data_IF_343448233240
#
_entry.id   IF_343448233240
#
_cell.length_a   1.000
_cell.length_b   1.000
_cell.length_c   1.000
_cell.angle_alpha   90.00
_cell.angle_beta   90.00
_cell.angle_gamma   90.00
#
_symmetry.space_group_name_H-M   'P 1'
#
loop_
_entity.id
_entity.type
_entity.pdbx_description
1 polymer ?
#
# COMPACT_ATOMS: atom_id res chain seq x y z
N UNK A 1 8.81 -51.76 -42.82
CA UNK A 1 9.72 -50.73 -43.57
C UNK A 1 9.94 -49.92 -42.44
N UNK A 2 11.14 -49.99 -41.65
CA UNK A 2 11.50 -49.12 -41.10
C UNK A 2 12.34 -47.94 -41.22
N UNK A 3 12.65 -46.69 -40.81
CA UNK A 3 13.13 -45.79 -41.21
C UNK A 3 13.99 -45.09 -39.37
N UNK A 4 15.01 -45.53 -39.20
CA UNK A 4 15.83 -44.92 -38.33
C UNK A 4 16.29 -43.96 -38.75
N UNK A 5 16.04 -42.56 -37.92
CA UNK A 5 16.44 -41.22 -38.06
C UNK A 5 17.22 -41.29 -37.34
N UNK A 6 18.88 -41.47 -37.56
CA UNK A 6 19.63 -40.72 -36.79
C UNK A 6 19.66 -39.33 -35.94
N UNK A 7 19.86 -38.60 -34.51
CA UNK A 7 20.35 -37.48 -34.06
C UNK A 7 21.86 -37.53 -34.05
N UNK A 8 21.57 -36.68 -35.00
CA UNK A 8 23.38 -35.95 -34.62
C UNK A 8 23.17 -34.47 -33.77
N UNK A 9 24.72 -35.35 -33.04
CA UNK A 9 24.81 -34.18 -31.65
C UNK A 9 26.16 -33.42 -32.18
N UNK A 10 25.65 -32.22 -32.26
CA UNK A 10 26.83 -30.97 -32.08
C UNK A 10 26.79 -30.36 -31.28
N UNK A 11 28.10 -30.80 -30.57
CA UNK A 11 27.96 -29.72 -29.11
C UNK A 11 29.03 -28.32 -29.88
N UNK A 12 28.69 -27.02 -29.33
CA UNK A 12 29.21 -25.69 -29.65
C UNK A 12 29.65 -25.50 -28.26
N UNK A 13 30.78 -25.66 -28.15
CA UNK A 13 31.44 -25.28 -26.35
C UNK A 13 31.98 -23.89 -27.18
N UNK A 14 31.16 -22.61 -26.91
CA UNK A 14 32.02 -21.03 -26.82
C UNK A 14 31.67 -20.66 -25.52
N UNK A 15 33.31 -20.65 -25.13
CA UNK A 15 34.05 -20.34 -24.10
C UNK A 15 34.46 -18.49 -23.89
N UNK A 16 33.82 -17.92 -23.78
CA UNK A 16 34.72 -16.30 -23.47
C UNK A 16 34.64 -16.23 -21.92
N UNK A 17 35.99 -15.50 -21.78
CA UNK A 17 36.54 -15.71 -20.50
C UNK A 17 36.54 -13.67 -21.14
N UNK A 18 35.74 -13.23 -20.35
CA UNK A 18 35.97 -11.71 -20.31
C UNK A 18 36.12 -11.36 -18.71
N UNK A 19 37.64 -11.38 -18.46
CA UNK A 19 38.00 -10.74 -17.14
C UNK A 19 38.12 -9.20 -17.43
N UNK A 20 37.62 -8.42 -16.25
CA UNK A 20 37.43 -7.15 -16.89
C UNK A 20 37.11 -7.01 -14.89
N UNK A 21 38.31 -6.79 -14.46
CA UNK A 21 38.48 -6.18 -13.05
C UNK A 21 38.35 -4.59 -13.41
N UNK A 22 37.55 -4.01 -12.92
CA UNK A 22 37.69 -2.47 -12.49
C UNK A 22 37.51 -2.52 -11.02
N UNK A 23 38.47 -1.88 -10.63
CA UNK A 23 38.83 -1.01 -9.85
C UNK A 23 38.51 -0.17 -9.76
N UNK A 24 37.29 0.52 -8.80
CA UNK A 24 36.92 1.48 -8.52
C UNK A 24 37.50 2.19 -7.33
N UNK A 25 39.42 2.72 -7.26
CA UNK A 25 39.60 3.89 -7.07
C UNK A 25 38.62 5.03 -6.00
N UNK A 26 38.37 4.78 -4.50
CA UNK A 26 37.05 5.96 -3.99
C UNK A 26 38.77 6.56 -3.44
N UNK A 27 38.82 8.15 -4.15
CA UNK A 27 39.89 8.65 -3.71
C UNK A 27 39.52 9.35 -2.03
N UNK A 28 40.40 9.55 -1.16
CA UNK A 28 39.96 9.99 0.22
C UNK A 28 40.24 11.35 -0.03
N UNK A 29 39.49 12.42 -0.40
CA UNK A 29 39.14 13.87 0.07
C UNK A 29 38.38 14.26 1.30
N UNK A 30 39.54 14.49 2.03
CA UNK A 30 38.89 15.11 3.50
C UNK A 30 38.11 16.13 3.27
N UNK A 31 37.37 16.88 3.21
CA UNK A 31 36.63 17.91 3.51
C UNK A 31 36.06 18.31 4.60
N UNK A 32 37.70 19.15 4.68
CA UNK A 32 37.49 19.91 6.39
C UNK A 32 37.00 21.00 6.74
N UNK A 33 35.20 20.71 7.16
CA UNK A 33 34.88 21.87 7.70
C UNK A 33 35.26 22.40 8.87
N UNK A 34 35.72 24.03 8.87
CA UNK A 34 36.08 24.86 9.93
C UNK A 34 35.59 24.94 11.37
N UNK A 35 35.87 25.03 12.23
CA UNK A 35 35.90 25.06 13.65
C UNK A 35 35.43 26.19 13.93
N UNK A 36 33.88 25.84 14.59
CA UNK A 36 32.97 26.96 15.65
C UNK A 36 33.80 26.90 16.91
N UNK A 37 34.29 28.04 17.09
CA UNK A 37 34.72 28.39 18.71
C UNK A 37 33.25 28.42 19.35
N UNK A 38 34.02 27.58 20.78
CA UNK A 38 33.60 27.72 21.88
C UNK A 38 32.98 29.04 22.81
N UNK A 39 32.12 29.30 22.62
CA UNK A 39 31.81 30.76 24.02
C UNK A 39 30.97 29.92 25.16
N UNK A 40 31.89 30.51 26.03
CA UNK A 40 31.47 30.04 27.59
C UNK A 40 30.02 29.84 28.20
N UNK A 41 30.37 29.53 29.52
CA UNK A 41 29.22 29.44 30.62
C UNK A 41 28.94 31.17 31.05
N UNK A 42 27.35 31.64 30.81
CA UNK A 42 27.16 32.06 32.22
C UNK A 42 26.01 31.57 32.72
N UNK A 43 26.05 31.58 34.03
CA UNK A 43 25.24 30.94 34.79
C UNK A 43 24.43 32.09 35.62
N UNK A 44 22.98 32.26 36.13
CA UNK A 44 22.34 33.03 36.96
C UNK A 44 21.25 32.54 37.06
N UNK A 45 20.52 32.05 37.58
CA UNK A 45 19.59 32.59 39.24
C UNK A 45 18.20 31.83 39.23
N UNK A 46 17.83 31.05 40.10
CA UNK A 46 16.73 30.62 40.35
C UNK A 46 16.00 32.12 40.87
N UNK A 47 14.82 31.76 40.35
CA UNK A 47 13.17 32.70 41.97
C UNK A 47 12.33 31.77 41.62
N UNK A 48 12.28 31.39 43.07
CA UNK A 48 10.77 29.96 43.13
C UNK A 48 9.86 31.11 43.46
N UNK A 49 8.91 31.56 43.00
CA UNK A 49 7.24 31.69 43.49
C UNK A 49 6.27 30.64 43.77
N UNK A 50 5.91 30.74 45.58
CA UNK A 50 4.92 29.41 45.31
C UNK A 50 2.89 29.92 45.30
N UNK A 51 2.50 28.84 45.89
CA UNK A 51 0.73 29.20 45.45
C UNK A 51 -0.12 29.90 46.08
N UNK A 52 -1.10 29.99 45.23
CA UNK A 52 -1.76 30.53 45.52
C UNK A 52 -3.20 29.83 45.23
N UNK A 53 -3.75 29.12 46.73
CA UNK A 53 -4.93 28.44 46.85
C UNK A 53 -6.25 29.54 47.31
N UNK A 54 -7.17 29.29 46.27
CA UNK A 54 -9.01 29.27 47.12
C UNK A 54 -9.66 29.62 45.41
N UNK A 55 -11.15 28.95 45.67
CA UNK A 55 -11.92 28.27 46.60
C UNK A 55 -13.21 27.53 45.96
N UNK A 56 -13.67 26.47 46.62
CA UNK A 56 -14.85 26.28 45.78
C UNK A 56 -16.38 26.96 45.76
N UNK A 57 -16.88 26.30 44.91
CA UNK A 57 -17.75 26.82 44.80
C UNK A 57 -19.52 25.60 44.72
N UNK A 58 -19.41 24.68 44.65
CA UNK A 58 -20.62 23.89 44.32
C UNK A 58 -21.78 24.26 44.17
N UNK A 59 -21.91 24.17 42.74
CA UNK A 59 -23.44 24.06 42.06
C UNK A 59 -24.13 23.00 41.54
N UNK A 60 -24.36 21.75 41.96
CA UNK A 60 -25.52 21.07 41.06
C UNK A 60 -26.25 21.22 40.70
N UNK A 61 -26.42 21.07 38.76
CA UNK A 61 -27.57 20.95 38.24
C UNK A 61 -27.67 19.89 37.21
N UNK A 62 -27.94 18.79 37.90
CA UNK A 62 -29.11 18.10 37.25
C UNK A 62 -29.95 18.90 35.96
N UNK A 63 -29.88 18.33 34.73
CA UNK A 63 -29.90 18.50 33.65
C UNK A 63 -30.91 17.26 32.94
N UNK A 64 -31.79 17.41 32.30
CA UNK A 64 -32.10 15.68 31.95
C UNK A 64 -31.40 15.78 30.76
N UNK A 65 -31.33 13.61 30.39
CA UNK A 65 -31.30 13.10 29.46
C UNK A 65 -32.38 13.29 28.18
N UNK A 66 -31.61 14.05 27.19
CA UNK A 66 -32.57 14.33 26.22
C UNK A 66 -31.99 13.28 25.18
N UNK A 67 -33.05 12.20 25.17
CA UNK A 67 -32.98 10.98 24.19
C UNK A 67 -32.61 11.86 23.00
N UNK A 68 -31.34 11.41 22.10
CA UNK A 68 -30.70 12.16 21.02
C UNK A 68 -31.64 11.34 19.62
N UNK A 69 -32.06 12.07 18.79
CA UNK A 69 -33.21 11.35 17.87
C UNK A 69 -32.01 10.90 16.75
N UNK A 70 -32.30 9.85 16.55
CA UNK A 70 -31.24 9.20 15.51
C UNK A 70 -30.94 9.78 14.28
N UNK A 71 -29.74 10.08 13.92
CA UNK A 71 -29.17 11.31 13.04
C UNK A 71 -29.73 10.34 11.19
N UNK A 72 -30.88 11.45 10.97
CA UNK A 72 -30.81 10.57 10.01
C UNK A 72 -29.86 11.19 8.57
N UNK A 73 -29.23 11.47 9.30
CA UNK A 73 -27.39 11.90 8.08
C UNK A 73 -26.77 11.04 7.75
N UNK A 74 -26.26 9.75 8.98
CA UNK A 74 -26.29 8.85 9.17
C UNK A 74 -26.78 7.36 8.28
N UNK A 75 -28.04 7.39 8.58
CA UNK A 75 -28.04 6.41 7.91
C UNK A 75 -28.29 6.72 5.89
N UNK A 76 -28.72 8.00 5.91
CA UNK A 76 -28.17 8.41 3.79
C UNK A 76 -26.90 8.13 3.72
N UNK A 77 -25.91 8.25 4.56
CA UNK A 77 -24.71 7.99 4.11
C UNK A 77 -24.39 6.46 4.28
N UNK A 78 -24.73 5.77 4.68
CA UNK A 78 -24.92 4.28 5.12
C UNK A 78 -24.89 3.32 3.75
N UNK A 79 -26.48 4.08 3.25
CA UNK A 79 -27.47 3.89 1.94
C UNK A 79 -26.61 3.90 0.42
N UNK A 80 -25.95 4.88 0.65
CA UNK A 80 -24.81 4.97 -0.18
C UNK A 80 -23.35 4.72 -0.60
N UNK A 81 -22.94 3.79 0.55
CA UNK A 81 -21.68 3.15 0.72
C UNK A 81 -21.60 1.66 0.16
N UNK A 82 -20.89 1.12 -0.76
CA UNK A 82 -20.56 -0.35 -2.02
C UNK A 82 -20.08 -0.72 -1.31
N UNK A 83 -18.58 -0.08 -0.23
CA UNK A 83 -17.94 -0.81 0.33
C UNK A 83 -17.82 -0.59 1.83
N UNK A 84 -17.13 -1.14 2.80
CA UNK A 84 -16.91 -1.03 4.07
C UNK A 84 -15.62 -1.80 4.74
N UNK A 85 -15.42 -1.69 5.98
CA UNK A 85 -14.60 -2.47 6.73
C UNK A 85 -14.76 -3.59 6.81
N UNK A 86 -16.29 -3.92 6.72
CA UNK A 86 -16.99 -5.84 7.20
C UNK A 86 -16.64 -5.98 5.98
N UNK A 87 -16.65 -5.69 4.93
CA UNK A 87 -16.40 -6.11 3.74
C UNK A 87 -15.40 -6.33 3.60
N UNK A 88 -14.11 -5.61 3.55
CA UNK A 88 -12.95 -5.70 3.92
C UNK A 88 -12.02 -7.13 4.45
N UNK A 89 -12.92 -7.06 5.46
CA UNK A 89 -12.47 -8.61 6.58
C UNK A 89 -12.70 -9.32 6.29
N UNK A 90 -14.31 -9.65 5.30
CA UNK A 90 -14.32 -10.57 4.73
C UNK A 90 -13.28 -11.12 3.26
N UNK A 91 -13.14 -9.81 2.48
CA UNK A 91 -12.14 -9.73 1.32
C UNK A 91 -10.85 -10.75 2.12
N UNK A 92 -10.24 -9.93 2.94
CA UNK A 92 -9.10 -10.41 3.33
C UNK A 92 -8.69 -12.22 3.65
N UNK A 93 -9.91 -12.58 4.00
CA UNK A 93 -10.09 -13.79 4.80
C UNK A 93 -10.02 -14.87 3.50
N UNK A 94 -11.07 -14.71 2.17
CA UNK A 94 -11.15 -15.08 1.26
C UNK A 94 -9.93 -14.69 0.20
N UNK A 95 -9.42 -14.02 0.54
CA UNK A 95 -7.65 -13.55 0.04
C UNK A 95 -6.76 -14.08 0.23
N UNK A 96 -6.43 -14.71 1.54
CA UNK A 96 -5.73 -15.51 2.33
C UNK A 96 -5.76 -16.85 2.31
N UNK A 97 -7.12 -17.09 2.38
CA UNK A 97 -6.99 -18.49 2.19
C UNK A 97 -7.02 -18.82 0.91
N UNK A 98 -7.16 -18.33 -0.72
CA UNK A 98 -6.76 -18.27 -1.64
C UNK A 98 -5.30 -18.78 -1.81
N UNK A 99 -4.57 -17.67 -1.30
CA UNK A 99 -3.12 -17.52 -1.51
C UNK A 99 -2.26 -19.18 -0.67
N UNK A 100 -3.02 -18.98 0.24
CA UNK A 100 -2.25 -20.52 1.18
C UNK A 100 -1.86 -21.82 -0.03
N UNK A 101 -2.68 -21.68 -0.80
CA UNK A 101 -2.82 -22.93 -1.70
C UNK A 101 -1.24 -22.86 -2.69
N UNK A 102 -0.45 -20.96 -2.23
CA UNK A 102 0.98 -20.96 -3.22
C UNK A 102 1.47 -20.53 -1.66
N UNK A 103 1.39 -20.55 -1.08
CA UNK A 103 2.53 -20.12 0.54
C UNK A 103 2.22 -19.26 0.77
N UNK A 104 1.22 -18.03 -0.05
CA UNK A 104 1.18 -16.54 0.31
C UNK A 104 0.23 -16.42 1.24
N UNK A 105 1.13 -14.90 1.81
CA UNK A 105 -0.05 -14.36 3.13
C UNK A 105 -0.04 -12.84 2.70
N UNK A 106 -1.09 -12.46 2.53
CA UNK A 106 -1.43 -11.34 2.28
C UNK A 106 -1.66 -10.15 3.25
N UNK A 107 -1.45 -9.23 3.46
CA UNK A 107 -0.98 -8.12 4.49
C UNK A 107 -2.03 -7.16 3.87
N UNK A 108 -3.26 -6.57 4.38
CA UNK A 108 -4.11 -5.57 3.69
C UNK A 108 -4.10 -4.66 4.63
N UNK A 109 -4.14 -3.11 3.48
CA UNK A 109 -4.34 -1.84 3.90
C UNK A 109 -5.46 -1.73 5.01
N UNK A 110 -4.67 -1.54 6.12
CA UNK A 110 -6.25 -0.97 7.35
C UNK A 110 -6.55 -0.01 7.49
N UNK A 111 -6.33 1.17 6.37
CA UNK A 111 -7.41 2.77 6.61
C UNK A 111 -5.96 3.57 7.30
N UNK A 112 -5.06 3.20 8.00
CA UNK A 112 -4.13 3.61 8.62
C UNK A 112 -2.67 3.34 8.34
N UNK A 113 -1.77 2.44 8.76
CA UNK A 113 -1.28 2.03 8.31
C UNK A 113 -0.58 1.62 6.80
N UNK A 114 0.76 2.63 6.68
CA UNK A 114 1.00 1.96 5.00
C UNK A 114 1.14 0.98 4.63
N UNK A 115 1.16 0.21 3.33
CA UNK A 115 1.84 -0.89 2.94
C UNK A 115 2.69 -0.50 2.20
N UNK A 116 4.25 -1.01 2.53
CA UNK A 116 5.52 -0.50 1.91
C UNK A 116 5.90 -1.71 0.99
N UNK A 117 5.88 -2.31 0.02
CA UNK A 117 6.43 -3.03 -1.04
C UNK A 117 8.09 -3.28 -1.10
N UNK A 118 8.45 -4.63 -1.17
CA UNK A 118 9.63 -4.62 -0.82
C UNK A 118 10.72 -4.03 -2.15
N UNK A 119 9.69 -2.93 -2.91
CA UNK A 119 10.30 -2.60 -4.44
C UNK A 119 10.33 -1.30 -4.40
N UNK A 120 10.01 -0.36 -3.16
CA UNK A 120 9.57 1.04 -2.75
C UNK A 120 8.40 1.77 -2.16
N UNK A 121 7.25 0.71 -3.76
CA UNK A 121 6.09 1.04 -3.64
C UNK A 121 5.63 1.17 -2.21
N UNK A 122 4.66 3.12 -1.41
CA UNK A 122 4.02 2.66 -0.74
C UNK A 122 2.57 3.36 -0.78
N UNK A 123 1.87 2.00 -0.61
CA UNK A 123 0.19 2.10 -0.79
C UNK A 123 0.04 2.80 0.38
N UNK A 124 -1.37 3.68 0.37
CA UNK A 124 -1.98 4.16 -1.34
C UNK A 124 -1.45 5.68 -1.62
N UNK A 125 -0.41 6.00 -0.93
CA UNK A 125 -0.11 6.86 -1.14
C UNK A 125 0.64 7.20 -2.79
N UNK A 126 1.08 5.86 -3.88
CA UNK A 126 1.43 5.88 -4.81
C UNK A 126 0.47 5.69 -5.61
N UNK A 127 -0.99 5.66 -5.17
CA UNK A 127 -2.05 5.92 -6.11
C UNK A 127 -2.39 7.67 -6.90
N UNK A 128 -1.36 8.60 -5.65
CA UNK A 128 -1.67 10.04 -5.81
C UNK A 128 -0.36 10.52 -6.76
N UNK A 129 0.53 10.14 -6.41
CA UNK A 129 1.87 10.26 -6.78
C UNK A 129 2.13 9.56 -8.36
N UNK A 130 1.94 8.59 -8.66
CA UNK A 130 2.73 7.69 -9.56
C UNK A 130 1.43 7.93 -10.53
N UNK A 131 2.20 7.73 -12.01
CA UNK A 131 1.65 6.95 -12.92
C UNK A 131 1.14 5.22 -13.07
N UNK A 132 -0.09 5.41 -13.25
CA UNK A 132 -0.75 3.85 -13.38
C UNK A 132 -0.62 3.53 -15.30
N UNK A 133 -0.44 2.43 -15.43
CA UNK A 133 -0.19 2.18 -16.91
C UNK A 133 -1.00 0.71 -17.17
N UNK A 134 -1.97 0.45 -17.90
CA UNK A 134 -2.76 -0.88 -17.92
C UNK A 134 -2.43 -0.79 -19.64
N UNK A 135 -2.25 -2.06 -19.98
CA UNK A 135 -2.51 -2.45 -21.27
C UNK A 135 -1.96 -1.20 -22.38
N UNK A 136 -1.01 -0.67 -22.02
CA UNK A 136 -0.03 0.41 -22.37
C UNK A 136 -1.00 2.30 -22.07
N UNK A 137 -1.52 2.03 -21.64
CA UNK A 137 -2.36 3.41 -21.96
C UNK A 137 -1.89 3.73 -19.92
N UNK A 138 -2.23 5.54 -19.91
CA UNK A 138 -2.19 5.53 -18.69
C UNK A 138 -3.85 5.77 -17.73
N UNK A 139 -3.97 5.42 -16.88
CA UNK A 139 -5.24 5.59 -16.30
C UNK A 139 -4.97 5.80 -14.98
N UNK A 140 -6.46 6.85 -14.44
CA UNK A 140 -6.36 7.53 -13.39
C UNK A 140 -7.24 6.04 -12.81
N UNK A 141 -6.61 6.45 -11.36
CA UNK A 141 -6.87 5.09 -10.54
C UNK A 141 -6.51 5.96 -8.87
N UNK A 142 -7.60 5.75 -8.05
CA UNK A 142 -7.53 6.39 -6.47
C UNK A 142 -8.07 5.61 -5.68
N UNK A 143 -7.97 5.83 -4.57
CA UNK A 143 -8.53 5.13 -3.66
C UNK A 143 -10.05 5.51 -2.48
N UNK A 144 -10.70 4.92 -3.14
CA UNK A 144 -11.64 5.05 -2.87
C UNK A 144 -13.13 4.05 -1.83
N UNK A 145 -12.38 4.11 -0.30
CA UNK A 145 -12.59 3.13 0.59
C UNK A 145 -13.87 2.99 0.61
N UNK A 146 -15.28 3.94 0.56
CA UNK A 146 -16.23 3.54 0.61
C UNK A 146 -17.19 3.43 -0.93
N UNK A 147 -16.25 3.13 -2.20
CA UNK A 147 -16.91 3.06 -3.30
C UNK A 147 -17.58 4.27 -4.20
N UNK A 148 -16.94 5.69 -3.60
CA UNK A 148 -17.69 6.28 -4.83
C UNK A 148 -16.56 6.33 -5.91
N UNK A 149 -17.08 6.82 -6.91
CA UNK A 149 -16.60 6.79 -8.94
C UNK A 149 -16.26 8.29 -9.23
N UNK A 150 -15.27 8.61 -8.11
CA UNK A 150 -13.93 9.35 -8.41
C UNK A 150 -12.77 9.38 -9.59
N UNK A 151 -12.65 8.46 -9.86
CA UNK A 151 -11.43 7.60 -10.62
C UNK A 151 -12.37 6.60 -11.67
N UNK A 152 -11.37 6.74 -13.34
CA UNK A 152 -11.65 5.25 -13.74
C UNK A 152 -11.88 4.24 -13.17
N UNK A 153 -10.67 3.64 -12.04
CA UNK A 153 -10.50 2.80 -11.02
C UNK A 153 -10.41 3.71 -9.68
N UNK A 154 -11.81 2.95 -9.07
CA UNK A 154 -11.83 3.36 -7.99
C UNK A 154 -11.60 2.06 -6.49
N UNK A 155 -9.82 2.03 -6.12
CA UNK A 155 -9.60 0.73 -5.12
C UNK A 155 -10.15 0.85 -4.13
N UNK A 156 -11.04 0.13 -3.49
CA UNK A 156 -11.44 -0.25 -2.30
C UNK A 156 -11.18 -1.04 -1.16
N UNK A 157 -9.94 -2.03 -1.48
CA UNK A 157 -9.03 -2.17 -0.84
C UNK A 157 -7.96 -3.02 -1.72
N UNK A 158 -6.55 -2.74 -0.37
CA UNK A 158 -5.60 -3.34 -1.54
C UNK A 158 -4.84 -4.38 -0.29
N UNK A 159 -4.12 -4.88 -0.92
CA UNK A 159 -3.81 -6.49 -0.81
C UNK A 159 -2.43 -6.53 -0.98
N UNK A 160 -1.29 -6.26 -0.28
CA UNK A 160 -0.12 -6.95 -0.51
C UNK A 160 0.99 -8.09 -0.02
N UNK A 161 1.23 -9.14 -1.00
CA UNK A 161 2.41 -10.37 -0.68
C UNK A 161 4.07 -9.78 -1.00
N UNK A 162 4.81 -9.83 -0.24
CA UNK A 162 6.27 -10.02 -0.79
C UNK A 162 6.77 -10.70 -0.46
N UNK A 163 6.39 -11.92 -1.46
CA UNK A 163 6.84 -13.43 -1.61
C UNK A 163 8.43 -13.26 -2.39
N UNK A 164 9.03 -14.11 -1.82
CA UNK A 164 10.98 -14.30 -2.38
C UNK A 164 11.41 -12.71 -2.25
N UNK A 165 11.45 -12.44 -4.02
CA UNK A 165 12.09 -11.13 -4.71
C UNK A 165 10.89 -10.40 -5.03
N UNK A 166 9.66 -10.70 -4.99
CA UNK A 166 8.57 -9.96 -5.84
C UNK A 166 8.34 -9.52 -4.44
N UNK A 167 7.20 -8.37 -5.24
CA UNK A 167 5.41 -8.56 -4.27
C UNK A 167 4.33 -8.75 -5.53
N UNK A 168 3.36 -8.79 -4.57
CA UNK A 168 2.30 -9.24 -5.26
C UNK A 168 1.48 -8.01 -5.13
N UNK A 169 0.93 -6.89 -5.06
CA UNK A 169 -0.52 -5.95 -4.92
C UNK A 169 -1.01 -6.11 -5.63
N UNK A 170 -2.19 -6.44 -4.83
CA UNK A 170 -4.25 -6.65 -5.72
C UNK A 170 -4.56 -4.94 -5.60
N UNK A 171 -5.02 -4.38 -6.05
CA UNK A 171 -5.93 -3.77 -6.09
C UNK A 171 -7.00 -4.16 -6.37
N UNK A 172 -8.47 -3.68 -5.80
CA UNK A 172 -9.30 -4.10 -6.03
C UNK A 172 -10.44 -3.36 -5.60
N UNK A 173 -10.69 -2.83 -7.24
CA UNK A 173 -11.34 -1.58 -8.00
C UNK A 173 -12.79 -1.86 -8.09
N UNK A 174 -13.65 -0.73 -8.54
CA UNK A 174 -14.63 -0.50 -9.26
C UNK A 174 -14.29 0.09 -10.51
N UNK A 175 -14.71 -0.15 -11.71
CA UNK A 175 -14.50 0.49 -12.84
C UNK A 175 -16.05 0.47 -13.77
N UNK A 176 -16.32 1.81 -13.58
CA UNK A 176 -17.61 1.55 -13.86
C UNK A 176 -18.81 0.89 -13.14
N UNK A 177 -18.71 0.90 -11.87
CA UNK A 177 -19.24 0.35 -11.23
C UNK A 177 -19.32 -1.22 -11.09
N UNK A 178 -18.30 -1.60 -11.77
CA UNK A 178 -18.21 -3.14 -11.85
C UNK A 178 -16.72 -3.32 -11.22
N UNK A 179 -16.56 -4.51 -10.76
CA UNK A 179 -15.92 -5.05 -10.14
C UNK A 179 -14.55 -5.77 -10.63
N UNK A 180 -13.29 -5.05 -10.52
CA UNK A 180 -11.86 -5.28 -11.60
C UNK A 180 -10.99 -5.52 -10.32
N UNK A 181 -10.23 -6.62 -10.94
CA UNK A 181 -8.82 -6.94 -9.81
C UNK A 181 -7.99 -6.41 -10.77
N UNK A 182 -7.17 -5.27 -10.16
CA UNK A 182 -5.37 -5.16 -10.85
C UNK A 182 -4.54 -5.94 -10.40
N UNK A 183 -3.16 -6.19 -10.83
CA UNK A 183 -2.19 -6.89 -9.98
C UNK A 183 -1.03 -5.78 -10.40
N UNK A 184 -0.20 -5.07 -9.72
CA UNK A 184 0.99 -4.98 -9.62
C UNK A 184 1.90 -5.22 -8.90
N UNK A 185 3.22 -5.82 -10.06
CA UNK A 185 4.39 -7.07 -9.74
C UNK A 185 5.64 -5.66 -10.49
N UNK A 186 5.41 -4.53 -10.51
CA UNK A 186 6.23 -3.48 -11.27
C UNK A 186 7.71 -3.67 -10.50
N UNK A 187 8.53 -3.53 -11.20
CA UNK A 187 9.80 -3.01 -10.51
C UNK A 187 10.50 -2.01 -9.94
N UNK A 188 10.19 -0.78 -11.20
CA UNK A 188 9.87 0.38 -10.62
C UNK A 188 8.88 0.82 -10.11
N UNK A 189 9.03 2.45 -9.52
CA UNK A 189 7.90 2.80 -8.66
C UNK A 189 6.95 3.58 -9.38
N UNK A 190 7.47 3.82 -10.77
CA UNK A 190 7.22 4.81 -11.79
C UNK A 190 7.17 5.06 -13.05
N UNK A 191 6.89 4.57 -13.99
CA UNK A 191 5.27 3.86 -13.54
C UNK A 191 5.06 2.84 -13.04
N UNK A 192 4.00 2.62 -12.49
CA UNK A 192 3.99 1.56 -11.89
C UNK A 192 2.73 0.66 -13.20
N UNK A 193 3.06 -0.55 -13.54
CA UNK A 193 2.56 -1.33 -14.67
C UNK A 193 1.54 -2.37 -13.74
N UNK A 194 0.60 -1.77 -13.76
CA UNK A 194 -0.55 -3.26 -13.61
C UNK A 194 -1.29 -3.78 -14.69
N UNK A 195 -1.86 -4.93 -14.38
CA UNK A 195 -2.29 -5.76 -14.97
C UNK A 195 -3.82 -6.26 -14.74
N UNK A 196 -4.72 -6.80 -15.54
CA UNK A 196 -6.21 -7.15 -14.92
C UNK A 196 -5.80 -9.21 -14.36
N UNK A 197 -6.22 -9.04 -13.60
CA UNK A 197 -6.25 -10.57 -12.93
C UNK A 197 -7.51 -11.42 -13.68
N UNK A 198 -6.90 -12.49 -14.31
CA UNK A 198 -7.47 -13.44 -14.96
C UNK A 198 -8.21 -14.97 -13.60
N UNK A 199 -8.03 -14.95 -12.49
CA UNK A 199 -8.13 -15.97 -11.53
C UNK A 199 -9.45 -15.60 -11.28
N UNK A 200 -10.40 -16.95 -11.71
CA UNK A 200 -11.86 -17.12 -11.54
C UNK A 200 -12.49 -17.21 -10.03
N UNK A 201 -11.67 -17.60 -9.31
CA UNK A 201 -11.78 -17.82 -7.87
C UNK A 201 -11.61 -16.12 -7.01
N UNK A 202 -10.77 -15.45 -7.53
CA UNK A 202 -10.66 -14.70 -6.98
C UNK A 202 -11.61 -13.47 -7.32
N UNK A 203 -11.89 -13.14 -8.62
CA UNK A 203 -12.95 -12.21 -9.04
C UNK A 203 -14.24 -12.75 -8.57
N UNK A 204 -14.31 -14.00 -8.48
CA UNK A 204 -15.70 -14.15 -7.97
C UNK A 204 -15.34 -13.94 -6.23
N UNK A 205 -14.83 -14.37 -5.51
CA UNK A 205 -14.73 -13.99 -3.96
C UNK A 205 -14.84 -12.51 -4.14
N UNK A 206 -14.41 -11.57 -4.47
CA UNK A 206 -14.58 -10.06 -4.80
C UNK A 206 -15.69 -9.81 -5.30
N UNK A 207 -16.43 -10.17 -6.04
CA UNK A 207 -17.51 -9.63 -7.05
C UNK A 207 -18.59 -10.06 -6.10
N UNK A 208 -18.62 -11.27 -5.17
CA UNK A 208 -19.85 -11.71 -4.58
C UNK A 208 -19.96 -9.90 -3.46
N UNK A 209 -19.11 -9.45 -2.84
CA UNK A 209 -18.73 -8.91 -2.08
C UNK A 209 -19.45 -6.98 -2.47
N UNK A 210 -19.71 -6.96 -3.96
CA UNK A 210 -20.19 -6.06 -4.04
C UNK A 210 -21.63 -5.60 -4.48
N UNK A 211 -22.21 -6.57 -4.66
CA UNK A 211 -23.37 -7.22 -4.50
C UNK A 211 -24.79 -6.86 -3.52
#
# INVERSE_FOLDING_TARGET
MNRKILIGLTAVILATTLTGCSQVHFGKDAVTIGEVKKTKKTTVAKKKTKPVKKQFLDKKQVKPKQKAKPDKRKDKEKATRIWDAAKTVKLKRKVNNWGKKSGQTYQFYDGKKSLKTKKGATYPKVLTTNRFILNKKTIEIGYSPIGKTEYDYNVLAIANDDFKSWHNTYLFCLKDKNPIILLDQSKNENPIMVKVVKDRTLNKAFSKLIK
#
